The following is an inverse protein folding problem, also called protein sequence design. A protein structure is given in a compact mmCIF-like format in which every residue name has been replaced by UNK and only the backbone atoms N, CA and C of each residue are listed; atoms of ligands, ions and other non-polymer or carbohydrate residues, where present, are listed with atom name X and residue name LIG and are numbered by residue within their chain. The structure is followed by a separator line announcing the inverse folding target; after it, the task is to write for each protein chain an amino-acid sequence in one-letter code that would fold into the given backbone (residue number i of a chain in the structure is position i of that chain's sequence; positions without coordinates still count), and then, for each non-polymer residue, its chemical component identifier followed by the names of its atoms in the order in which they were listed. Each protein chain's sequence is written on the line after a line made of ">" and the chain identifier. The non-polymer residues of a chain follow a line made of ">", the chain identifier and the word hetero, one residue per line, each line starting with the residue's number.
data_IF_717813386111
#
_entry.id   IF_717813386111
#
_cell.length_a   1.000
_cell.length_b   1.000
_cell.length_c   1.000
_cell.angle_alpha   90.00
_cell.angle_beta   90.00
_cell.angle_gamma   90.00
#
_symmetry.space_group_name_H-M   'P 1'
#
loop_
_entity.id
_entity.type
_entity.pdbx_description
1 polymer ?
#
# COMPACT_ATOMS: atom_id res chain seq x y z
N UNK A 1 -26.13 -13.67 -16.89
CA UNK A 1 -26.07 -12.71 -15.94
C UNK A 1 -25.02 -11.42 -15.74
N UNK A 2 -23.90 -11.85 -16.75
CA UNK A 2 -22.90 -10.54 -17.18
C UNK A 2 -22.30 -10.91 -18.59
N UNK A 3 -23.44 -10.56 -19.41
CA UNK A 3 -23.39 -10.33 -20.90
C UNK A 3 -23.25 -8.97 -21.13
N UNK A 4 -23.67 -8.10 -20.54
CA UNK A 4 -24.39 -6.95 -21.05
C UNK A 4 -23.01 -5.76 -20.01
N UNK A 5 -21.77 -6.45 -19.90
CA UNK A 5 -21.04 -5.71 -19.20
C UNK A 5 -19.84 -5.37 -20.49
N UNK A 6 -19.81 -4.12 -20.70
CA UNK A 6 -18.62 -3.62 -21.55
C UNK A 6 -18.37 -2.79 -20.71
N UNK A 7 -17.20 -4.03 -19.83
CA UNK A 7 -16.51 -3.29 -18.45
C UNK A 7 -15.03 -2.33 -19.36
N UNK A 8 -15.26 -1.11 -19.58
CA UNK A 8 -13.76 -0.57 -19.83
C UNK A 8 -12.49 -1.04 -18.64
N UNK A 9 -11.33 -0.92 -19.05
CA UNK A 9 -9.90 -1.44 -18.40
C UNK A 9 -10.03 -0.93 -17.01
N UNK A 10 -10.14 0.53 -17.01
CA UNK A 10 -10.27 1.03 -15.46
C UNK A 10 -11.03 0.50 -14.51
N UNK A 11 -12.32 0.12 -15.17
CA UNK A 11 -13.57 -0.74 -14.07
C UNK A 11 -13.16 -2.01 -13.78
N UNK A 12 -12.48 -3.02 -14.59
CA UNK A 12 -11.54 -4.08 -14.27
C UNK A 12 -10.75 -3.74 -13.04
N UNK A 13 -9.63 -2.60 -13.44
CA UNK A 13 -8.55 -2.15 -12.51
C UNK A 13 -9.13 -1.79 -11.34
N UNK A 14 -10.29 -1.40 -11.18
CA UNK A 14 -10.76 -0.84 -9.97
C UNK A 14 -11.56 -1.85 -9.13
N UNK A 15 -11.87 -3.03 -9.94
CA UNK A 15 -12.96 -3.69 -8.83
C UNK A 15 -11.56 -4.72 -8.83
N UNK A 16 -10.42 -5.12 -9.50
CA UNK A 16 -9.23 -5.87 -9.10
C UNK A 16 -8.72 -5.16 -7.57
N UNK A 17 -8.40 -3.86 -7.88
CA UNK A 17 -8.10 -3.21 -6.32
C UNK A 17 -9.20 -3.22 -4.98
N UNK A 18 -9.97 -3.18 -5.02
CA UNK A 18 -11.33 -3.07 -4.38
C UNK A 18 -11.28 -5.07 -3.79
N UNK A 19 -11.12 -5.76 -4.48
CA UNK A 19 -10.79 -7.43 -4.09
C UNK A 19 -9.51 -7.27 -3.27
N UNK A 20 -8.57 -6.68 -4.01
CA UNK A 20 -7.51 -6.25 -3.33
C UNK A 20 -7.53 -5.80 -1.82
N UNK A 21 -8.03 -5.09 -1.82
CA UNK A 21 -8.41 -4.43 -0.17
C UNK A 21 -9.07 -5.41 0.56
N UNK A 22 -10.18 -5.87 -0.06
CA UNK A 22 -10.75 -7.05 0.98
C UNK A 22 -10.08 -8.16 1.60
N UNK A 23 -8.81 -8.60 0.25
CA UNK A 23 -8.10 -9.78 0.70
C UNK A 23 -7.10 -9.25 2.23
N UNK A 24 -6.38 -7.74 1.84
CA UNK A 24 -5.81 -7.29 2.92
C UNK A 24 -6.61 -7.06 4.43
N UNK A 25 -7.88 -6.99 3.72
CA UNK A 25 -9.06 -6.32 5.62
C UNK A 25 -8.85 -8.05 6.11
N UNK A 26 -9.35 -9.03 5.27
CA UNK A 26 -9.07 -10.29 5.87
C UNK A 26 -8.10 -10.87 5.90
N UNK A 27 -6.89 -10.88 5.87
CA UNK A 27 -5.40 -11.24 5.77
C UNK A 27 -4.93 -11.22 7.15
N UNK A 28 -5.31 -12.48 7.66
CA UNK A 28 -5.11 -13.19 9.20
C UNK A 28 -2.92 -13.41 9.22
N UNK A 29 -2.23 -13.17 8.25
CA UNK A 29 -0.83 -12.88 8.00
C UNK A 29 -0.54 -11.76 8.61
N UNK A 30 -1.60 -10.68 8.77
CA UNK A 30 -1.07 -9.14 9.29
C UNK A 30 -2.36 -8.96 10.59
N UNK A 31 -2.23 -10.36 11.34
CA UNK A 31 -2.33 -10.20 12.72
C UNK A 31 -1.00 -10.38 13.67
N UNK A 32 -1.47 -9.97 14.75
CA UNK A 32 -0.08 -9.92 15.58
C UNK A 32 -0.20 -11.32 16.07
N UNK A 33 1.57 -11.82 15.87
CA UNK A 33 2.06 -13.24 15.84
C UNK A 33 1.49 -14.01 14.94
N UNK A 34 1.44 -13.66 13.29
CA UNK A 34 1.50 -14.19 12.20
C UNK A 34 2.72 -14.98 12.36
N UNK A 35 2.40 -16.01 11.73
CA UNK A 35 3.55 -17.07 11.93
C UNK A 35 4.77 -17.30 10.71
N UNK A 36 3.74 -16.67 9.27
CA UNK A 36 5.11 -17.01 8.19
C UNK A 36 5.48 -15.13 7.89
N UNK A 37 6.06 -14.81 8.64
CA UNK A 37 6.59 -13.55 8.16
C UNK A 37 7.50 -13.53 6.60
N UNK A 38 7.57 -14.32 6.05
CA UNK A 38 8.40 -14.59 4.36
C UNK A 38 7.00 -14.66 3.80
N UNK A 39 6.38 -14.95 3.70
CA UNK A 39 5.15 -14.63 3.04
C UNK A 39 5.03 -14.16 3.11
N UNK A 40 4.32 -13.20 3.66
CA UNK A 40 3.78 -11.87 3.84
C UNK A 40 4.83 -10.93 3.61
N UNK A 41 6.09 -10.58 3.75
CA UNK A 41 7.08 -10.22 2.64
C UNK A 41 6.55 -10.27 1.43
N UNK A 42 6.85 -11.37 1.02
CA UNK A 42 6.54 -11.87 -0.39
C UNK A 42 5.58 -11.00 -0.87
N UNK A 43 4.40 -11.28 0.10
CA UNK A 43 2.74 -10.67 -0.59
C UNK A 43 3.05 -8.86 -0.96
N UNK A 44 3.58 -8.46 0.03
CA UNK A 44 3.69 -7.10 0.38
C UNK A 44 4.52 -6.34 -0.97
N UNK A 45 5.76 -7.15 -1.10
CA UNK A 45 6.68 -6.85 -2.20
C UNK A 45 6.16 -7.16 -3.38
N UNK A 46 5.13 -7.83 -3.79
CA UNK A 46 4.85 -8.38 -5.10
C UNK A 46 3.55 -6.74 -5.25
N UNK A 47 2.47 -7.06 -3.83
CA UNK A 47 1.49 -5.77 -3.96
C UNK A 47 2.28 -4.56 -4.07
N UNK A 48 3.15 -3.88 -3.47
CA UNK A 48 4.04 -3.05 -3.75
C UNK A 48 4.30 -2.91 -4.86
N UNK A 49 5.23 -3.60 -5.88
CA UNK A 49 5.12 -3.45 -7.31
C UNK A 49 3.64 -3.79 -8.14
N UNK A 50 3.06 -4.16 -7.82
CA UNK A 50 1.60 -4.35 -8.70
C UNK A 50 0.72 -3.11 -8.31
N UNK A 51 1.46 -2.41 -7.28
CA UNK A 51 0.29 -0.63 -6.96
C UNK A 51 1.04 0.72 -7.47
N UNK A 52 2.07 0.14 -7.94
CA UNK A 52 2.67 1.03 -8.74
C UNK A 52 2.39 1.95 -9.86
N UNK A 53 1.75 1.00 -10.77
CA UNK A 53 0.92 1.19 -11.84
C UNK A 53 -0.25 1.66 -11.46
N UNK A 54 -1.20 1.58 -10.86
CA UNK A 54 -2.66 2.37 -10.72
C UNK A 54 -2.01 3.30 -9.93
N UNK A 55 -1.57 3.85 -8.91
CA UNK A 55 -1.03 4.94 -8.38
C UNK A 55 -0.42 5.94 -9.78
N UNK A 56 0.05 5.69 -10.66
CA UNK A 56 0.49 6.69 -11.98
C UNK A 56 -0.60 7.03 -12.62
N UNK A 57 -1.82 6.38 -12.39
CA UNK A 57 -2.91 6.48 -13.26
C UNK A 57 -2.98 7.73 -13.72
N UNK A 58 -2.52 8.24 -14.91
CA UNK A 58 -3.27 10.17 -14.84
C UNK A 58 -4.55 9.81 -15.34
N UNK A 59 -5.01 8.96 -15.88
CA UNK A 59 -6.53 9.05 -16.82
C UNK A 59 -7.61 8.67 -15.70
N UNK A 60 -7.64 7.88 -15.02
CA UNK A 60 -8.77 7.90 -13.97
C UNK A 60 -8.15 7.86 -12.32
N UNK A 61 -8.83 9.25 -11.82
CA UNK A 61 -8.83 9.25 -10.25
C UNK A 61 -9.23 8.61 -9.92
N UNK A 62 -10.58 7.38 -9.83
CA UNK A 62 -10.82 6.32 -9.42
C UNK A 62 -10.08 5.38 -9.18
N UNK A 63 -9.14 5.53 -9.85
CA UNK A 63 -8.27 3.74 -9.76
C UNK A 63 -7.22 4.14 -9.07
N UNK A 64 -6.81 5.74 -9.00
CA UNK A 64 -5.48 6.00 -7.85
C UNK A 64 -6.12 6.31 -6.67
N UNK A 65 -7.66 7.01 -6.58
CA UNK A 65 -7.61 6.53 -4.95
C UNK A 65 -8.24 5.42 -4.31
N UNK A 66 -8.51 4.37 -5.48
CA UNK A 66 -8.51 3.03 -4.50
C UNK A 66 -7.06 2.42 -4.45
N UNK A 67 -6.75 2.69 -5.27
CA UNK A 67 -4.91 1.89 -4.84
C UNK A 67 -4.75 2.47 -3.98
N UNK A 68 -4.54 4.19 -3.74
CA UNK A 68 -4.07 4.76 -2.30
C UNK A 68 -4.79 3.80 -1.37
N UNK A 69 -5.78 3.85 -1.02
CA UNK A 69 -6.58 3.17 0.19
C UNK A 69 -5.94 1.50 0.13
N UNK A 70 -5.83 1.15 -0.77
CA UNK A 70 -5.03 -0.65 -0.86
C UNK A 70 -4.01 0.09 0.35
N UNK A 71 -2.86 1.28 0.36
CA UNK A 71 -1.30 1.45 0.26
C UNK A 71 -1.92 1.54 1.79
N UNK A 72 -2.58 2.92 1.88
CA UNK A 72 -3.19 2.94 2.90
C UNK A 72 -3.55 1.95 4.36
N UNK A 73 -4.54 0.94 3.76
CA UNK A 73 -4.72 0.22 4.75
C UNK A 73 -3.50 -0.89 4.90
N UNK A 74 -2.53 -1.21 4.03
CA UNK A 74 -1.27 -2.00 4.23
C UNK A 74 -0.48 -1.15 5.59
N UNK A 75 -0.50 0.00 5.19
CA UNK A 75 0.49 0.94 5.88
C UNK A 75 -0.50 0.66 7.91
N UNK A 76 -1.52 0.84 7.88
CA UNK A 76 -1.86 0.99 9.18
C UNK A 76 -2.05 -0.41 9.55
N UNK A 77 -2.24 -1.19 8.66
CA UNK A 77 -2.16 -2.96 9.43
C UNK A 77 -0.96 -3.09 9.73
N UNK A 78 -0.12 -3.08 9.18
CA UNK A 78 1.60 -3.71 9.48
C UNK A 78 1.85 -2.84 10.78
N UNK A 79 1.53 -1.19 10.93
CA UNK A 79 1.62 -0.53 11.96
C UNK A 79 1.05 -1.33 13.52
N UNK A 80 -0.11 -1.30 13.33
CA UNK A 80 -0.61 -2.18 14.14
C UNK A 80 -0.60 -3.49 14.77
N UNK A 81 0.45 -4.59 13.83
CA UNK A 81 1.20 -5.36 14.07
C UNK A 81 2.56 -5.68 14.65
N UNK A 82 2.84 -4.46 13.89
CA UNK A 82 4.62 -4.08 14.84
C UNK A 82 5.20 -4.96 13.31
N UNK A 83 4.85 -5.79 12.66
CA UNK A 83 5.49 -6.32 11.31
C UNK A 83 5.87 -5.84 9.91
N UNK A 84 6.61 -4.13 10.31
CA UNK A 84 6.86 -3.19 9.49
C UNK A 84 7.70 -3.50 8.68
N UNK A 85 8.64 -4.88 9.58
CA UNK A 85 10.01 -4.99 8.75
C UNK A 85 9.58 -6.54 7.49
N UNK A 86 8.69 -6.70 7.42
CA UNK A 86 8.24 -7.33 6.25
C UNK A 86 7.85 -6.90 4.97
N UNK A 87 8.32 -5.04 4.96
CA UNK A 87 8.03 -4.53 4.18
C UNK A 87 9.35 -3.71 3.54
N UNK A 88 9.86 -4.42 2.29
CA UNK A 88 11.29 -4.36 1.65
C UNK A 88 11.34 -2.97 1.80
N UNK A 89 12.77 -2.71 2.07
CA UNK A 89 13.22 -1.24 1.99
C UNK A 89 12.99 -0.91 0.30
N UNK A 90 13.23 -1.97 -0.90
CA UNK A 90 12.93 -1.91 -2.08
C UNK A 90 11.56 -1.47 -2.70
N UNK A 91 10.51 -1.92 -1.42
CA UNK A 91 9.12 -1.49 -1.74
C UNK A 91 8.37 -0.38 -1.15
N UNK A 92 9.12 -0.10 0.02
CA UNK A 92 9.20 1.36 0.93
C UNK A 92 9.32 2.52 -0.52
N UNK A 93 10.75 2.31 -0.80
CA UNK A 93 11.53 3.42 -1.75
C UNK A 93 10.83 3.71 -3.11
N UNK A 94 9.63 2.10 -3.71
CA UNK A 94 9.21 2.73 -4.88
C UNK A 94 7.64 3.16 -4.49
N UNK A 95 6.69 3.18 -3.11
CA UNK A 95 5.59 3.43 -3.29
C UNK A 95 5.77 4.88 -2.73
N UNK A 96 6.92 5.32 -2.28
CA UNK A 96 7.54 6.76 -1.72
C UNK A 96 7.49 7.39 -3.32
N UNK A 97 8.37 6.51 -4.26
CA UNK A 97 8.04 7.12 -5.18
C UNK A 97 6.65 7.46 -6.06
N UNK A 98 6.27 6.98 -5.95
CA UNK A 98 4.77 6.57 -6.71
C UNK A 98 3.61 7.88 -5.80
N UNK A 99 3.89 8.14 -4.46
CA UNK A 99 3.46 8.96 -3.41
C UNK A 99 4.21 10.16 -3.95
N UNK A 100 5.16 10.42 -4.20
CA UNK A 100 5.77 11.50 -4.52
C UNK A 100 5.12 12.44 -5.43
N UNK A 101 4.94 11.30 -6.65
CA UNK A 101 4.11 11.89 -8.04
C UNK A 101 2.76 12.50 -7.80
N UNK A 102 1.89 11.56 -6.75
CA UNK A 102 0.53 11.80 -6.24
C UNK A 102 0.15 13.41 -5.56
N UNK A 103 1.78 13.18 -5.09
CA UNK A 103 1.55 15.22 -4.27
C UNK A 103 1.31 16.03 -5.44
N UNK A 104 1.82 15.56 -7.02
CA UNK A 104 1.41 16.84 -7.77
C UNK A 104 -0.47 16.29 -8.18
N UNK A 105 -0.79 15.69 -7.95
CA UNK A 105 -2.05 15.19 -8.05
C UNK A 105 -3.21 16.86 -8.47
N UNK A 106 -4.38 16.22 -8.86
CA UNK A 106 -5.23 17.72 -9.08
C UNK A 106 -6.24 17.98 -7.73
N UNK A 107 -6.18 16.78 -6.98
CA UNK A 107 -7.76 16.78 -5.66
C UNK A 107 -6.65 16.98 -4.52
N UNK A 108 -7.10 17.82 -3.61
CA UNK A 108 -6.59 18.21 -1.86
C UNK A 108 -6.24 16.69 -1.37
N UNK A 109 -7.97 16.16 -1.58
CA UNK A 109 -8.13 14.88 -0.67
C UNK A 109 -6.99 13.69 -0.91
N UNK A 110 -6.74 13.77 -2.27
CA UNK A 110 -5.73 12.35 -2.50
C UNK A 110 -4.00 13.25 -2.37
N UNK A 111 -3.63 14.17 -2.55
CA UNK A 111 -2.40 14.97 -1.81
C UNK A 111 -2.57 14.62 -0.46
N UNK A 112 -3.46 15.45 0.81
CA UNK A 112 -3.28 15.12 1.72
C UNK A 112 -3.03 13.64 2.32
N UNK A 113 -3.35 12.84 1.83
CA UNK A 113 -3.33 11.62 2.19
C UNK A 113 -2.06 10.73 1.44
N UNK A 114 -1.81 11.21 0.38
CA UNK A 114 -0.31 10.65 0.11
C UNK A 114 0.88 11.41 0.61
N UNK A 115 0.41 12.72 1.22
CA UNK A 115 1.22 13.24 2.33
C UNK A 115 1.18 12.35 3.44
N UNK A 116 0.11 12.59 3.84
CA UNK A 116 0.42 11.78 5.40
C UNK A 116 0.80 10.21 5.16
N UNK A 117 0.77 9.32 4.25
CA UNK A 117 1.67 8.08 4.24
C UNK A 117 3.16 8.47 4.04
N UNK A 118 3.51 9.27 3.15
CA UNK A 118 4.51 9.63 3.46
C UNK A 118 5.40 9.68 4.60
N UNK A 119 5.06 10.56 4.94
CA UNK A 119 5.45 10.88 6.92
C UNK A 119 5.37 9.73 7.57
N UNK A 120 4.12 8.98 7.49
CA UNK A 120 3.99 7.28 8.31
C UNK A 120 5.09 6.68 7.86
N UNK A 121 5.28 6.49 6.36
CA UNK A 121 6.57 5.63 6.08
C UNK A 121 7.97 6.44 6.14
N UNK A 122 8.16 7.38 6.39
CA UNK A 122 9.38 7.90 6.84
C UNK A 122 9.62 7.79 8.72
N UNK A 123 8.78 8.38 8.93
CA UNK A 123 8.66 7.83 10.76
C UNK A 123 9.10 6.39 11.32
N UNK A 124 8.05 5.55 10.24
CA UNK A 124 8.48 4.09 10.93
C UNK A 124 9.96 3.47 9.91
N UNK A 125 10.42 4.12 9.47
CA UNK A 125 11.91 4.21 8.56
C UNK A 125 12.69 4.25 9.61
N UNK A 126 12.79 5.55 10.14
CA UNK A 126 13.48 6.12 11.65
C UNK A 126 13.33 5.22 12.22
N UNK A 127 11.98 4.81 13.01
CA UNK A 127 11.60 3.98 14.05
C UNK A 127 12.28 2.81 13.89
N UNK A 128 12.26 1.94 12.70
CA UNK A 128 13.16 0.69 12.36
C UNK A 128 14.51 0.90 12.56
N UNK A 129 14.94 1.86 12.74
CA UNK A 129 16.75 2.33 12.58
C UNK A 129 17.00 2.86 14.42
N UNK A 130 16.44 3.07 14.99
CA UNK A 130 16.44 3.35 16.54
C UNK A 130 15.91 1.89 17.03
N UNK A 131 14.66 1.39 17.06
CA UNK A 131 14.50 0.08 17.11
C UNK A 131 15.77 -1.08 17.70
N UNK A 132 16.19 -1.05 15.92
CA UNK A 132 17.63 -2.32 15.93
C UNK A 132 19.13 -1.27 16.38
N UNK A 133 18.98 -0.04 16.31
CA UNK A 133 20.00 0.20 17.39
C UNK A 133 19.57 0.16 18.73
N UNK A 134 18.52 0.11 19.69
CA UNK A 134 18.29 -0.02 20.56
C UNK A 134 18.12 -1.59 21.17
N UNK A 135 17.85 -2.47 20.68
CA UNK A 135 17.37 -3.60 20.83
C UNK A 135 18.23 -4.71 20.49
N UNK A 136 19.45 -4.46 19.28
CA UNK A 136 20.66 -5.55 18.87
C UNK A 136 21.60 -4.92 19.73
N UNK A 137 21.69 -5.45 20.85
CA UNK A 137 22.86 -5.11 21.51
C UNK A 137 22.45 -5.92 22.82
#
# INVERSE_FOLDING_TARGET
>A
MCEKLKLSTWKVQLGVLQSMKAYFQGLLLLEKGGEDLNALSQILTNTCAALTYPLENKSYSSVRTEALSVVDLIVKRTGESEQWDCVSVKSREKLQRSLSTLQSDSRPDLRDKAQELMETLEIFCVLTMVFFVLFAR
#
